data_IF_923363069865
#
_entry.id   IF_923363069865
#
_cell.length_a   1.000
_cell.length_b   1.000
_cell.length_c   1.000
_cell.angle_alpha   90.00
_cell.angle_beta   90.00
_cell.angle_gamma   90.00
#
_symmetry.space_group_name_H-M   'P 1'
#
loop_
_entity.id
_entity.type
_entity.pdbx_description
1 polymer ?
#
# COMPACT_ATOMS: atom_id res chain seq x y z
N UNK A 1 9.18 -0.01 16.13
CA UNK A 1 8.77 1.66 15.96
C UNK A 1 7.62 1.40 16.08
N UNK A 2 7.28 2.66 16.58
CA UNK A 2 6.27 3.27 17.44
C UNK A 2 5.47 4.00 16.56
N UNK A 3 4.09 3.57 16.42
CA UNK A 3 3.28 3.43 15.74
C UNK A 3 1.93 4.56 16.29
N UNK A 4 1.82 5.66 15.63
CA UNK A 4 0.77 6.51 16.45
C UNK A 4 -0.44 5.72 16.57
N UNK A 5 -1.70 6.64 17.02
CA UNK A 5 -2.81 6.02 17.39
C UNK A 5 -2.82 5.59 18.58
N UNK A 6 -2.20 5.63 19.90
CA UNK A 6 -2.18 5.49 20.65
C UNK A 6 -1.89 6.24 21.65
N UNK A 7 -3.19 6.57 22.41
CA UNK A 7 -2.92 7.71 24.03
C UNK A 7 -2.49 7.27 24.95
N UNK A 8 -2.36 6.14 24.97
CA UNK A 8 -1.69 5.51 26.52
C UNK A 8 -0.64 5.98 26.99
N UNK A 9 0.89 5.70 26.42
CA UNK A 9 1.54 6.84 26.65
C UNK A 9 1.86 8.35 27.05
N UNK A 10 0.98 8.48 25.99
CA UNK A 10 1.00 10.27 26.27
C UNK A 10 0.15 10.15 27.14
N UNK A 11 -0.79 9.82 27.37
CA UNK A 11 -1.95 10.34 29.03
C UNK A 11 -1.10 9.74 30.17
N UNK A 12 0.31 8.74 30.13
CA UNK A 12 0.89 8.27 31.17
C UNK A 12 1.69 9.48 31.52
N UNK A 13 2.68 9.82 30.29
CA UNK A 13 3.48 11.12 30.50
C UNK A 13 3.02 12.45 31.02
N UNK A 14 1.62 12.86 30.27
CA UNK A 14 1.16 14.31 30.85
C UNK A 14 0.11 14.54 31.05
N UNK A 15 -0.60 13.48 31.56
CA UNK A 15 -1.73 13.11 32.70
C UNK A 15 -3.04 13.33 31.44
N UNK A 16 -4.36 13.65 32.10
CA UNK A 16 -5.32 14.01 31.30
C UNK A 16 -6.42 12.52 31.13
N UNK A 17 -7.57 12.42 30.57
CA UNK A 17 -8.26 11.39 30.06
C UNK A 17 -8.15 11.41 28.71
N UNK A 18 -8.69 10.35 28.29
CA UNK A 18 -8.65 10.12 26.50
C UNK A 18 -9.40 11.21 25.35
N UNK A 19 -10.58 11.56 26.52
CA UNK A 19 -11.40 12.54 25.85
C UNK A 19 -11.23 13.84 25.61
N UNK A 20 -10.26 14.39 26.33
CA UNK A 20 -9.32 15.85 25.81
C UNK A 20 -8.25 16.08 25.10
N UNK A 21 -7.78 14.71 24.71
CA UNK A 21 -6.95 14.47 23.48
C UNK A 21 -7.12 14.13 22.13
N UNK A 22 -6.75 15.25 21.30
CA UNK A 22 -6.47 15.23 19.52
C UNK A 22 -5.73 14.37 19.04
N UNK A 23 -5.72 13.26 19.12
CA UNK A 23 -4.42 12.12 18.53
C UNK A 23 -4.50 13.02 16.87
N UNK A 24 -3.27 13.83 16.85
CA UNK A 24 -2.86 13.75 15.09
C UNK A 24 -1.73 12.86 14.80
N UNK A 25 -1.56 11.95 15.27
CA UNK A 25 -0.27 11.21 15.59
C UNK A 25 -0.74 10.40 13.68
N UNK A 26 -1.60 10.13 13.31
CA UNK A 26 -1.79 8.97 11.95
C UNK A 26 -2.61 9.87 11.08
N UNK A 27 -2.33 9.05 9.72
CA UNK A 27 -2.97 9.34 9.02
C UNK A 27 -4.47 8.52 8.53
N UNK A 28 -4.73 8.05 9.25
CA UNK A 28 -5.87 6.68 9.32
C UNK A 28 -7.57 7.96 9.68
N UNK A 29 -8.02 7.25 8.71
CA UNK A 29 -9.46 7.78 8.47
C UNK A 29 -10.32 7.90 9.46
N UNK A 30 -10.74 9.03 10.14
CA UNK A 30 -11.77 8.85 11.49
C UNK A 30 -12.82 8.58 11.00
N UNK A 31 -13.23 8.32 9.87
CA UNK A 31 -14.42 8.17 10.02
C UNK A 31 -14.56 6.43 9.35
N UNK A 32 -14.83 5.50 10.39
CA UNK A 32 -14.95 4.25 9.84
C UNK A 32 -15.82 3.17 9.19
N UNK A 33 -15.74 2.53 8.30
CA UNK A 33 -16.22 1.65 7.25
C UNK A 33 -17.75 1.27 8.25
N UNK A 34 -18.91 1.81 8.09
CA UNK A 34 -20.37 1.53 8.42
C UNK A 34 -20.42 -0.48 8.19
N UNK A 35 -20.31 -1.11 9.35
CA UNK A 35 -20.45 -2.73 9.03
C UNK A 35 -21.94 -3.09 9.11
N UNK A 36 -22.24 -3.35 7.93
CA UNK A 36 -24.12 -3.91 7.87
C UNK A 36 -24.40 -4.66 9.13
N UNK A 37 -25.49 -3.75 9.44
CA UNK A 37 -26.64 -4.52 10.53
C UNK A 37 -26.80 -6.02 9.78
N UNK A 38 -26.43 -7.02 10.67
CA UNK A 38 -26.95 -8.63 9.87
C UNK A 38 -26.41 -9.71 9.42
N UNK A 39 -24.67 -9.02 9.61
CA UNK A 39 -23.99 -10.28 8.96
C UNK A 39 -24.09 -11.41 9.78
N UNK A 40 -24.33 -12.94 8.67
CA UNK A 40 -24.41 -13.92 9.15
C UNK A 40 -23.65 -14.40 10.19
N UNK A 41 -24.04 -15.29 11.32
CA UNK A 41 -23.14 -15.34 12.48
C UNK A 41 -21.67 -16.32 11.64
N UNK A 42 -22.04 -16.70 10.98
CA UNK A 42 -20.81 -17.26 10.24
C UNK A 42 -19.66 -16.98 9.42
N UNK A 43 -19.44 -15.36 9.23
CA UNK A 43 -18.62 -14.53 9.54
C UNK A 43 -17.42 -14.10 10.52
N UNK A 44 -18.36 -14.74 11.92
CA UNK A 44 -17.40 -14.54 13.00
C UNK A 44 -16.92 -16.30 13.34
N UNK A 45 -17.85 -17.01 12.70
CA UNK A 45 -17.58 -18.93 13.44
C UNK A 45 -16.57 -19.36 12.61
N UNK A 46 -16.34 -19.34 11.14
CA UNK A 46 -16.04 -19.84 9.81
C UNK A 46 -14.77 -19.65 9.99
N UNK A 47 -13.76 -20.02 9.05
CA UNK A 47 -12.76 -19.66 8.34
C UNK A 47 -13.53 -19.33 6.99
N UNK A 48 -13.27 -18.23 5.85
CA UNK A 48 -13.29 -17.86 5.27
C UNK A 48 -13.12 -19.44 3.85
N UNK A 49 -14.61 -19.32 2.89
CA UNK A 49 -14.62 -20.51 2.29
C UNK A 49 -13.99 -19.89 0.87
N UNK A 50 -13.43 -21.25 -0.05
CA UNK A 50 -12.60 -20.62 -1.58
C UNK A 50 -13.80 -19.70 -1.83
N UNK A 51 -15.30 -19.89 -1.93
CA UNK A 51 -16.62 -19.27 -2.46
C UNK A 51 -16.71 -18.11 -2.16
N UNK A 52 -16.03 -17.64 -1.04
CA UNK A 52 -16.20 -16.39 -0.09
C UNK A 52 -15.07 -15.33 -1.04
N UNK A 53 -13.99 -15.96 -0.90
CA UNK A 53 -12.38 -15.75 -1.16
C UNK A 53 -12.90 -15.41 -2.85
N UNK A 54 -13.89 -16.48 -3.49
CA UNK A 54 -13.83 -15.86 -4.93
C UNK A 54 -14.68 -14.54 -4.90
N UNK A 55 -15.76 -14.31 -4.26
CA UNK A 55 -16.71 -13.59 -3.88
C UNK A 55 -15.85 -11.95 -4.20
N UNK A 56 -15.24 -12.00 -3.14
CA UNK A 56 -14.24 -11.24 -2.46
C UNK A 56 -13.50 -10.57 -3.64
N UNK A 57 -12.38 -11.71 -4.42
CA UNK A 57 -11.90 -10.94 -5.48
C UNK A 57 -12.82 -10.57 -6.79
N UNK A 58 -13.91 -11.06 -7.13
CA UNK A 58 -14.70 -10.25 -8.17
C UNK A 58 -14.98 -9.09 -7.42
N UNK A 59 -15.55 -9.26 -6.43
CA UNK A 59 -15.90 -7.77 -6.10
C UNK A 59 -14.73 -6.87 -6.20
N UNK A 60 -14.02 -6.82 -5.98
CA UNK A 60 -12.61 -5.85 -5.47
C UNK A 60 -12.09 -5.78 -7.22
N UNK A 61 -11.98 -6.70 -8.18
CA UNK A 61 -11.66 -6.64 -9.51
C UNK A 61 -12.69 -5.41 -10.17
N UNK A 62 -14.04 -6.03 -9.64
CA UNK A 62 -15.46 -4.64 -10.43
C UNK A 62 -15.24 -3.30 -9.68
N UNK A 63 -14.55 -3.04 -8.07
CA UNK A 63 -14.67 -2.30 -7.53
C UNK A 63 -13.81 -0.83 -8.00
N UNK A 64 -12.04 -2.06 -8.61
CA UNK A 64 -11.07 -1.31 -9.06
C UNK A 64 -10.93 -0.92 -10.41
N UNK A 65 -12.19 -1.59 -11.57
CA UNK A 65 -12.14 -1.69 -12.55
C UNK A 65 -10.75 -2.14 -12.86
N UNK A 66 -10.11 -3.19 -13.11
CA UNK A 66 -9.24 -4.25 -12.78
C UNK A 66 -9.88 -4.72 -14.67
N UNK A 67 -8.47 -4.51 -15.35
CA UNK A 67 -8.50 -4.91 -16.36
C UNK A 67 -8.80 -6.49 -17.05
N UNK A 68 -8.94 -7.21 -17.90
CA UNK A 68 -8.82 -8.99 -17.93
C UNK A 68 -7.44 -8.93 -18.01
N UNK A 69 -7.57 -10.14 -17.86
CA UNK A 69 -5.39 -10.49 -17.73
C UNK A 69 -4.38 -10.10 -16.32
N UNK A 70 -5.49 -9.52 -15.53
CA UNK A 70 -4.71 -8.70 -14.40
C UNK A 70 -4.59 -9.69 -13.05
N UNK A 71 -3.50 -10.34 -12.86
CA UNK A 71 -3.63 -10.87 -11.75
C UNK A 71 -4.06 -10.03 -10.15
N UNK A 72 -4.69 -11.10 -9.34
CA UNK A 72 -5.50 -10.47 -8.27
C UNK A 72 -5.25 -11.01 -6.96
N UNK A 73 -4.84 -10.56 -5.96
CA UNK A 73 -4.68 -11.41 -4.70
C UNK A 73 -5.31 -11.25 -3.33
N UNK A 74 -5.94 -11.45 -2.36
CA UNK A 74 -6.41 -11.22 -0.97
C UNK A 74 -5.51 -11.26 -0.02
N UNK A 75 -5.05 -10.50 0.63
CA UNK A 75 -3.97 -10.60 2.19
C UNK A 75 -4.94 -10.24 3.49
N UNK A 76 -4.77 -10.57 4.49
CA UNK A 76 -5.14 -9.98 5.66
C UNK A 76 -4.20 -8.66 5.71
N UNK A 77 -4.75 -7.48 5.24
CA UNK A 77 -3.99 -5.86 5.51
C UNK A 77 -2.72 -5.83 4.48
N UNK A 78 -2.32 -4.32 3.98
CA UNK A 78 -1.40 -4.43 3.42
C UNK A 78 -0.04 -4.65 4.07
N UNK A 79 0.08 -4.44 5.15
CA UNK A 79 1.68 -4.89 5.74
C UNK A 79 1.40 -6.56 5.20
N UNK A 80 0.98 -7.20 5.13
CA UNK A 80 1.41 -8.52 5.06
C UNK A 80 2.00 -8.73 3.57
N UNK A 81 1.40 -7.70 2.21
CA UNK A 81 1.87 -7.79 1.21
C UNK A 81 3.16 -7.05 1.18
N UNK A 82 3.32 -6.03 1.81
CA UNK A 82 5.03 -5.48 2.01
C UNK A 82 5.78 -6.88 2.11
N UNK A 83 5.62 -6.91 3.37
CA UNK A 83 6.50 -8.35 4.04
C UNK A 83 6.93 -9.35 3.31
N UNK A 84 5.62 -9.73 2.18
CA UNK A 84 6.31 -10.69 1.07
C UNK A 84 6.83 -10.23 -0.25
N UNK A 85 6.05 -8.94 -0.49
CA UNK A 85 6.63 -8.61 -1.69
C UNK A 85 8.21 -8.93 -1.94
N UNK A 86 9.29 -8.46 -1.20
CA UNK A 86 10.49 -8.64 -1.19
C UNK A 86 11.31 -9.88 -1.77
N UNK A 87 10.51 -10.59 -0.92
CA UNK A 87 10.83 -12.38 -1.57
C UNK A 87 10.45 -13.27 -2.52
N UNK A 88 9.07 -12.35 -3.26
CA UNK A 88 8.82 -12.96 -4.35
C UNK A 88 9.29 -12.18 -5.75
N UNK A 89 9.86 -10.68 -5.33
CA UNK A 89 10.79 -10.30 -5.99
C UNK A 89 11.83 -10.39 -6.80
N UNK A 90 12.86 -10.84 -7.76
CA UNK A 90 13.72 -11.13 -8.73
C UNK A 90 14.88 -10.69 -7.78
N UNK A 91 15.67 -11.08 -7.28
CA UNK A 91 17.42 -10.16 -7.28
C UNK A 91 17.61 -9.66 -7.71
N UNK A 92 17.89 -8.30 -6.77
CA UNK A 92 18.67 -7.12 -7.33
C UNK A 92 18.28 -6.05 -6.49
N UNK A 93 18.64 -4.66 -6.26
CA UNK A 93 19.07 -3.53 -5.67
C UNK A 93 17.20 -3.21 -5.66
N UNK A 94 16.70 -2.44 -5.17
CA UNK A 94 15.52 -1.44 -4.61
C UNK A 94 15.26 0.13 -4.42
N UNK A 95 15.08 1.03 -5.12
CA UNK A 95 15.45 2.00 -4.49
C UNK A 95 13.29 2.12 -4.01
N UNK A 96 13.39 2.89 -2.64
CA UNK A 96 12.05 3.38 -2.39
C UNK A 96 11.89 4.98 -2.24
N UNK A 97 11.11 5.33 -2.99
CA UNK A 97 10.84 6.77 -3.45
C UNK A 97 10.62 7.27 -1.55
N UNK A 98 11.05 8.17 -1.34
CA UNK A 98 10.81 8.54 0.23
C UNK A 98 11.14 10.06 0.64
N UNK A 99 11.25 10.56 1.81
CA UNK A 99 10.82 9.79 2.78
C UNK A 99 9.33 9.34 3.02
N UNK A 100 8.99 8.10 3.04
CA UNK A 100 8.13 7.37 2.71
C UNK A 100 7.81 6.67 4.20
N UNK A 101 6.44 5.26 4.02
CA UNK A 101 6.28 4.65 4.78
C UNK A 101 7.41 3.86 5.38
N UNK A 102 8.27 3.72 6.60
CA UNK A 102 9.35 3.00 6.53
C UNK A 102 8.98 1.80 6.40
N UNK A 103 7.87 1.21 6.34
CA UNK A 103 8.07 -0.51 6.58
C UNK A 103 8.59 -1.03 5.28
N UNK A 104 8.11 -0.32 4.02
CA UNK A 104 8.56 -1.27 2.72
C UNK A 104 10.13 -1.22 2.69
N UNK A 105 11.49 0.26 3.30
CA UNK A 105 12.71 -0.11 3.57
C UNK A 105 12.94 -1.35 3.95
N UNK A 106 12.15 -1.07 5.46
CA UNK A 106 12.74 -2.15 6.20
C UNK A 106 12.28 -4.10 5.97
N UNK A 107 11.18 -4.23 5.25
CA UNK A 107 11.24 -5.26 4.52
C UNK A 107 11.87 -5.88 3.53
N UNK A 108 12.06 -5.08 2.56
CA UNK A 108 13.57 -4.92 1.65
C UNK A 108 14.52 -5.31 2.19
N UNK A 109 15.01 -4.50 3.19
CA UNK A 109 16.55 -4.73 4.00
C UNK A 109 16.09 -6.03 4.95
N UNK A 110 15.37 -6.73 5.44
CA UNK A 110 14.81 -8.10 6.21
C UNK A 110 15.04 -9.08 5.05
N UNK A 111 14.77 -9.04 4.03
CA UNK A 111 14.74 -9.84 2.75
C UNK A 111 16.32 -10.00 2.10
N UNK A 112 17.24 -9.37 2.75
CA UNK A 112 18.49 -9.33 2.26
C UNK A 112 18.80 -8.07 1.20
N UNK A 113 17.41 -7.55 0.54
CA UNK A 113 18.13 -6.59 -0.71
C UNK A 113 18.65 -5.64 -0.29
N UNK A 114 19.29 -4.90 -1.55
CA UNK A 114 20.11 -3.49 -0.84
C UNK A 114 18.98 -2.39 -1.08
N UNK A 115 18.79 -1.53 -0.18
CA UNK A 115 17.85 -0.80 -0.43
C UNK A 115 18.70 0.95 -0.29
N UNK A 116 18.16 1.75 -1.79
CA UNK A 116 18.39 3.04 -1.40
C UNK A 116 17.10 3.90 -1.29
N UNK A 117 17.16 4.94 -1.07
CA UNK A 117 16.24 5.78 -0.32
C UNK A 117 16.67 7.24 -1.12
N UNK A 118 15.75 7.43 -2.14
CA UNK A 118 15.82 8.58 -3.57
C UNK A 118 14.64 9.72 -3.08
N UNK A 119 14.84 10.76 -3.14
CA UNK A 119 13.84 11.79 -2.91
C UNK A 119 12.31 11.57 -4.46
N UNK A 120 12.66 11.21 -5.34
CA UNK A 120 11.97 11.52 -6.27
C UNK A 120 12.97 10.64 -7.48
N UNK A 121 11.36 9.93 -8.55
CA UNK A 121 11.98 8.66 -9.43
C UNK A 121 13.22 8.73 -10.20
N UNK A 122 13.38 10.56 -10.63
CA UNK A 122 14.44 10.88 -11.56
C UNK A 122 15.95 10.60 -11.05
N UNK A 123 15.83 10.56 -9.57
CA UNK A 123 17.35 10.25 -8.48
C UNK A 123 17.59 8.65 -8.83
N UNK A 124 16.59 7.72 -9.46
CA UNK A 124 16.46 6.55 -9.13
C UNK A 124 17.86 5.87 -10.30
N UNK A 125 18.94 5.48 -9.56
CA UNK A 125 19.93 5.18 -9.99
C UNK A 125 19.86 3.33 -10.89
N UNK A 126 20.22 3.67 -12.62
CA UNK A 126 20.73 2.82 -12.91
C UNK A 126 20.48 1.20 -12.35
N UNK A 127 21.52 0.87 -11.51
CA UNK A 127 21.55 -0.09 -10.82
C UNK A 127 20.10 -0.59 -9.92
N UNK A 128 19.26 0.23 -9.92
CA UNK A 128 18.25 -0.05 -8.89
C UNK A 128 17.35 -1.08 -10.32
N UNK A 129 16.84 -2.47 -9.95
CA UNK A 129 16.11 -3.51 -10.45
C UNK A 129 14.69 -3.03 -10.19
N UNK A 130 14.01 -2.68 -8.42
CA UNK A 130 12.61 -2.64 -8.21
C UNK A 130 12.58 -1.25 -7.65
N UNK A 131 11.36 -0.24 -7.71
CA UNK A 131 11.43 0.70 -7.10
C UNK A 131 9.65 1.03 -6.55
N UNK A 132 9.73 1.16 -5.36
CA UNK A 132 8.30 1.17 -4.59
C UNK A 132 8.23 2.80 -4.57
N UNK A 133 7.02 2.81 -4.75
CA UNK A 133 5.95 4.43 -4.69
C UNK A 133 5.32 3.98 -3.85
N UNK A 134 5.09 5.03 -2.90
CA UNK A 134 3.78 5.33 -2.11
C UNK A 134 3.01 6.35 -2.78
N UNK A 135 1.24 6.11 -3.03
CA UNK A 135 0.87 7.10 -3.72
C UNK A 135 -0.76 7.14 -3.16
N UNK A 136 -1.37 8.10 -2.90
CA UNK A 136 -0.41 9.21 -2.86
C UNK A 136 0.34 9.07 -1.69
N UNK A 137 1.80 9.83 -1.18
CA UNK A 137 2.43 9.38 0.08
C UNK A 137 2.62 9.76 1.17
N UNK A 138 2.75 8.62 1.89
CA UNK A 138 2.52 8.73 3.79
C UNK A 138 4.11 9.18 3.84
N UNK A 139 4.22 10.41 5.03
CA UNK A 139 3.08 11.42 5.53
C UNK A 139 2.77 12.26 4.12
N UNK A 140 3.63 12.87 3.44
CA UNK A 140 3.33 14.25 2.76
C UNK A 140 2.56 14.80 2.37
N UNK A 141 1.68 13.00 1.38
CA UNK A 141 0.25 13.26 0.54
C UNK A 141 0.64 13.54 -0.94
N UNK A 142 2.34 13.35 -1.42
CA UNK A 142 2.63 13.71 -2.22
C UNK A 142 2.42 12.46 -3.42
N UNK A 143 1.68 12.80 -5.27
CA UNK A 143 1.34 12.17 -5.79
C UNK A 143 1.77 12.45 -6.82
N UNK A 144 2.40 10.65 -7.01
CA UNK A 144 3.36 11.08 -8.52
C UNK A 144 2.18 10.43 -9.79
N UNK A 145 2.95 11.44 -10.45
CA UNK A 145 2.08 11.10 -11.67
C UNK A 145 1.99 10.06 -12.49
N UNK A 146 1.17 9.55 -13.40
CA UNK A 146 0.64 8.48 -13.86
C UNK A 146 1.69 8.28 -15.52
N UNK A 147 1.72 9.12 -15.92
CA UNK A 147 2.96 9.65 -16.93
C UNK A 147 4.27 8.86 -16.17
N UNK A 148 4.44 9.27 -15.65
CA UNK A 148 5.66 9.01 -15.01
C UNK A 148 6.05 7.78 -14.29
N UNK A 149 4.65 7.14 -13.30
CA UNK A 149 5.13 5.63 -12.54
C UNK A 149 4.57 4.91 -14.53
N UNK A 150 3.81 5.49 -15.61
CA UNK A 150 4.01 4.42 -16.75
C UNK A 150 5.57 4.47 -17.49
N UNK A 151 6.01 5.73 -17.09
CA UNK A 151 7.43 5.81 -17.71
C UNK A 151 8.63 4.78 -17.57
N UNK A 152 8.02 4.76 -15.73
CA UNK A 152 9.07 3.79 -14.67
C UNK A 152 8.90 2.11 -15.29
N UNK A 153 7.56 2.18 -15.22
CA UNK A 153 7.27 0.67 -15.56
C UNK A 153 7.76 0.20 -17.02
N UNK A 154 7.52 0.78 -17.87
CA UNK A 154 8.14 0.68 -19.04
C UNK A 154 9.42 0.39 -19.29
N UNK A 155 10.45 1.17 -18.73
CA UNK A 155 11.83 1.06 -17.94
C UNK A 155 12.03 -0.56 -17.49
N UNK A 156 11.45 -0.51 -16.46
CA UNK A 156 11.84 -1.49 -15.11
C UNK A 156 11.40 -2.75 -16.30
N UNK A 157 10.31 -3.02 -17.06
CA UNK A 157 10.09 -4.15 -17.42
C UNK A 157 11.15 -4.69 -18.14
N UNK A 158 11.82 -4.21 -19.24
CA UNK A 158 13.16 -4.86 -20.18
C UNK A 158 13.95 -5.45 -18.72
N UNK A 159 14.10 -5.30 -17.87
CA UNK A 159 14.89 -5.71 -16.46
C UNK A 159 14.47 -6.95 -16.05
N UNK A 160 13.03 -6.91 -15.86
CA UNK A 160 12.77 -8.26 -15.24
C UNK A 160 12.40 -7.74 -14.20
N UNK A 161 12.52 -5.72 -13.74
CA UNK A 161 12.16 -5.46 -12.28
C UNK A 161 10.66 -4.98 -12.35
N UNK A 162 10.32 -4.75 -11.13
CA UNK A 162 9.13 -4.25 -10.26
C UNK A 162 8.93 -3.30 -10.09
N UNK A 163 7.85 -2.24 -10.62
CA UNK A 163 6.98 -1.04 -9.50
C UNK A 163 6.23 -1.38 -9.01
N UNK A 164 6.73 -1.18 -7.53
CA UNK A 164 5.82 -1.82 -6.69
C UNK A 164 4.77 0.19 -6.29
N UNK A 165 3.55 0.01 -6.28
CA UNK A 165 2.69 1.18 -6.00
C UNK A 165 1.69 0.87 -4.65
N UNK A 166 2.37 1.87 -3.57
CA UNK A 166 1.22 1.45 -2.72
C UNK A 166 0.16 2.65 -2.23
N UNK A 167 -1.16 2.37 -2.74
CA UNK A 167 -1.99 2.94 -2.66
C UNK A 167 -2.78 2.52 -1.76
N UNK A 168 -2.36 2.05 -0.57
CA UNK A 168 -3.35 2.10 0.87
C UNK A 168 -3.76 3.09 1.48
N UNK A 169 -3.55 4.53 0.98
CA UNK A 169 -3.75 5.70 1.20
C UNK A 169 -4.52 6.37 0.73
N UNK A 170 -5.79 5.86 -0.32
CA UNK A 170 -6.42 6.75 -1.19
C UNK A 170 -6.83 8.09 -0.74
N UNK A 171 -6.56 9.18 -1.55
CA UNK A 171 -6.94 10.57 -1.38
C UNK A 171 -8.74 10.19 -1.49
N UNK A 172 -9.12 10.88 -0.67
CA UNK A 172 -11.04 10.81 -0.87
C UNK A 172 -11.15 11.60 -2.38
N UNK A 173 -11.46 10.36 -3.41
CA UNK A 173 -11.47 10.72 -4.47
C UNK A 173 -13.54 11.49 -4.82
N UNK A 174 -13.08 12.30 -5.56
CA UNK A 174 -14.58 13.19 -5.89
C UNK A 174 -15.24 11.91 -6.72
N UNK A 175 -16.56 11.98 -6.96
CA UNK A 175 -16.92 11.20 -7.27
C UNK A 175 -16.61 10.53 -9.01
N UNK A 176 -16.18 11.55 -9.54
CA UNK A 176 -15.64 11.80 -11.07
C UNK A 176 -14.45 10.85 -11.49
N UNK A 177 -13.41 10.54 -10.75
CA UNK A 177 -11.72 9.85 -10.78
C UNK A 177 -12.32 8.19 -10.57
N UNK A 178 -12.17 7.89 -11.90
CA UNK A 178 -12.13 6.34 -12.07
C UNK A 178 -10.65 5.80 -12.12
N UNK A 179 -10.29 4.44 -11.10
CA UNK A 179 -9.63 4.16 -11.04
C UNK A 179 -8.88 3.54 -12.48
N UNK A 180 -8.18 3.97 -13.20
CA UNK A 180 -7.80 3.34 -14.63
C UNK A 180 -6.11 2.68 -14.64
N UNK A 181 -5.90 1.29 -13.93
CA UNK A 181 -4.69 0.47 -14.13
C UNK A 181 -4.34 1.29 -15.35
N UNK A 182 -3.18 1.63 -15.64
CA UNK A 182 -2.31 1.80 -16.74
C UNK A 182 -2.22 0.54 -17.91
N UNK A 183 -2.29 0.10 -19.05
CA UNK A 183 -2.49 -1.22 -19.62
C UNK A 183 -0.56 -1.79 -19.85
N UNK A 184 0.02 -0.77 -19.34
CA UNK A 184 1.94 -1.10 -19.28
C UNK A 184 2.20 -1.59 -17.74
N UNK A 185 1.48 -2.01 -16.92
CA UNK A 185 1.12 -2.75 -15.82
C UNK A 185 0.83 -3.93 -15.87
N UNK A 186 0.65 -4.68 -17.16
CA UNK A 186 -0.16 -6.03 -16.94
C UNK A 186 0.54 -6.74 -18.16
N UNK A 187 2.06 -6.44 -18.67
CA UNK A 187 2.54 -7.61 -19.81
C UNK A 187 3.79 -8.12 -18.94
#
# INVERSE_FOLDING_TARGET
MKHGGDLTEAIARHGGVPENWLDLSTGINPWPWPIPVGLPDGVWQRLPSRADEHALIAAARKAYGMPDGAGIAAAAGTQMLIQWLPYLAAAGQVAVVGPTYSEHAIAWTKAGREVIVVTDLGEVPESAVHIVVVNPNNPDGRITGRASRAATAAHLKDRGGWLIIDEASPMPIRPSARWRCAPACLS
#
